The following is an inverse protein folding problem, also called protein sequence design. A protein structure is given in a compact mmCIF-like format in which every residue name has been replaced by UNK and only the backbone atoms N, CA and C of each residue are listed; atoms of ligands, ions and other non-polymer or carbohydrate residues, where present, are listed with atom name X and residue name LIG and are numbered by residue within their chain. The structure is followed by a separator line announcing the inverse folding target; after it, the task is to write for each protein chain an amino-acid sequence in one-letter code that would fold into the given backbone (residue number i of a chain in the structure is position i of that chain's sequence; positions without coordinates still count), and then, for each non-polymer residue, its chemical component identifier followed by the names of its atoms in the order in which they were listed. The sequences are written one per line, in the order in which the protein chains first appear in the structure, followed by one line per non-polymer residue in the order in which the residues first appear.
data_IF_287205213427
#
_entry.id   IF_287205213427
#
_cell.length_a   1.000
_cell.length_b   1.000
_cell.length_c   1.000
_cell.angle_alpha   90.00
_cell.angle_beta   90.00
_cell.angle_gamma   90.00
#
_symmetry.space_group_name_H-M   'P 1'
#
loop_
_entity.id
_entity.type
_entity.pdbx_description
1 polymer ?
#
# COMPACT_ATOMS: atom_id res chain seq x y z
N UNK A 1 13.07 1.21 -5.69
CA UNK A 1 11.46 1.84 -5.24
C UNK A 1 11.22 3.27 -4.98
N UNK A 2 12.13 3.81 -4.60
CA UNK A 2 11.80 5.50 -4.73
C UNK A 2 12.83 6.05 -6.08
N UNK A 3 13.94 5.50 -6.38
CA UNK A 3 13.66 6.10 -7.77
C UNK A 3 12.94 5.55 -8.74
N UNK A 4 12.28 4.65 -9.15
CA UNK A 4 11.48 4.14 -9.66
C UNK A 4 9.56 5.34 -9.53
N UNK A 5 8.90 5.14 -8.11
CA UNK A 5 8.20 6.37 -7.34
C UNK A 5 8.83 7.80 -8.41
N UNK A 6 10.05 8.29 -8.32
CA UNK A 6 10.46 9.09 -9.32
C UNK A 6 10.43 9.47 -10.78
N UNK A 7 10.79 8.19 -11.70
CA UNK A 7 10.62 8.09 -12.72
C UNK A 7 9.26 8.50 -12.92
N UNK A 8 8.16 7.92 -12.50
CA UNK A 8 6.90 7.18 -12.58
C UNK A 8 6.29 8.73 -12.38
N UNK A 9 6.55 9.42 -11.63
CA UNK A 9 6.06 10.83 -11.22
C UNK A 9 6.76 11.85 -12.57
N UNK A 10 7.69 11.26 -12.84
CA UNK A 10 8.31 12.34 -14.01
C UNK A 10 7.76 12.12 -15.73
N UNK A 11 7.55 10.92 -15.62
CA UNK A 11 6.63 10.45 -16.80
C UNK A 11 5.18 11.16 -16.44
N UNK A 12 4.78 10.77 -15.71
CA UNK A 12 2.98 11.04 -15.66
C UNK A 12 3.20 12.73 -15.85
N UNK A 13 3.88 12.99 -15.02
CA UNK A 13 4.05 14.86 -15.06
C UNK A 13 4.14 15.54 -16.25
N UNK A 14 5.01 14.82 -17.36
CA UNK A 14 5.18 15.07 -18.44
C UNK A 14 4.38 14.72 -19.44
N UNK A 15 3.38 13.74 -19.41
CA UNK A 15 1.93 13.35 -19.93
C UNK A 15 1.29 14.17 -19.66
N UNK A 16 0.62 14.39 -18.52
CA UNK A 16 -0.35 15.55 -18.18
C UNK A 16 0.06 16.82 -18.81
N UNK A 17 1.54 17.45 -18.81
CA UNK A 17 1.70 18.71 -19.38
C UNK A 17 1.39 17.99 -21.01
N UNK A 18 1.51 17.61 -21.66
CA UNK A 18 1.91 17.39 -23.11
C UNK A 18 0.44 16.95 -23.91
N UNK A 19 -0.47 16.39 -23.01
CA UNK A 19 -2.08 16.21 -22.81
C UNK A 19 -2.85 17.97 -22.87
N UNK A 20 -2.36 18.44 -22.06
CA UNK A 20 -3.22 20.00 -21.50
C UNK A 20 -2.40 20.97 -22.31
N UNK A 21 -1.28 21.02 -23.14
CA UNK A 21 -0.29 21.37 -24.17
C UNK A 21 -1.01 21.36 -25.74
N UNK A 22 -1.38 20.17 -25.82
CA UNK A 22 -2.29 19.50 -27.63
C UNK A 22 -3.13 20.61 -27.76
N UNK A 23 -2.97 20.75 -29.11
CA UNK A 23 -4.09 21.33 -29.75
C UNK A 23 -5.49 20.77 -29.72
N UNK A 24 -6.50 21.12 -29.19
CA UNK A 24 -7.70 20.49 -29.37
C UNK A 24 -8.79 21.36 -30.36
N UNK A 25 -9.09 20.57 -31.57
CA UNK A 25 -9.58 21.11 -32.87
C UNK A 25 -11.24 21.88 -31.94
N UNK A 26 -12.11 21.98 -33.05
CA UNK A 26 -13.36 22.89 -33.34
C UNK A 26 -14.34 21.35 -32.03
N UNK A 27 -14.21 19.76 -32.39
CA UNK A 27 -14.68 18.66 -32.06
C UNK A 27 -14.90 18.88 -30.84
N UNK A 28 -15.91 18.57 -29.83
CA UNK A 28 -16.15 18.54 -28.44
C UNK A 28 -15.90 17.48 -28.20
N UNK A 29 -15.76 16.07 -28.55
CA UNK A 29 -14.85 14.75 -28.44
C UNK A 29 -13.40 15.09 -28.33
N UNK A 30 -12.98 15.73 -29.01
CA UNK A 30 -11.09 15.69 -28.92
C UNK A 30 -11.14 16.69 -27.36
N UNK A 31 -12.05 17.50 -27.50
CA UNK A 31 -11.78 18.26 -25.84
C UNK A 31 -12.17 17.51 -24.60
N UNK A 32 -13.20 16.88 -24.89
CA UNK A 32 -13.43 15.55 -23.56
C UNK A 32 -12.82 14.77 -23.20
N UNK A 33 -11.83 14.01 -24.48
CA UNK A 33 -10.69 13.15 -24.51
C UNK A 33 -9.35 13.83 -23.66
N UNK A 34 -9.40 15.05 -23.72
CA UNK A 34 -8.08 15.40 -23.38
C UNK A 34 -8.60 15.78 -22.30
N UNK A 35 -9.49 16.32 -21.75
CA UNK A 35 -9.85 16.58 -20.53
C UNK A 35 -9.84 15.48 -19.23
N UNK A 36 -10.49 14.40 -19.73
CA UNK A 36 -10.56 13.52 -19.17
C UNK A 36 -9.23 12.61 -18.82
N UNK A 37 -7.90 12.80 -20.21
CA UNK A 37 -6.84 12.18 -20.15
C UNK A 37 -6.04 13.14 -18.74
N UNK A 38 -6.30 14.96 -18.87
CA UNK A 38 -5.56 15.49 -17.96
C UNK A 38 -5.81 15.33 -16.33
N UNK A 39 -7.73 15.13 -16.33
CA UNK A 39 -7.78 14.70 -14.94
C UNK A 39 -7.44 13.04 -14.26
N UNK A 40 -7.37 12.46 -15.49
CA UNK A 40 -6.71 11.15 -15.31
C UNK A 40 -5.11 10.94 -14.96
N UNK A 41 -4.58 12.07 -15.38
CA UNK A 41 -2.78 12.29 -15.10
C UNK A 41 -2.45 13.00 -13.77
N UNK A 42 -3.14 14.01 -13.81
CA UNK A 42 -3.56 15.05 -12.46
C UNK A 42 -3.84 13.60 -11.07
N UNK A 43 -4.79 13.29 -11.10
CA UNK A 43 -5.29 12.18 -10.15
C UNK A 43 -3.89 10.90 -10.07
N UNK A 44 -3.16 10.51 -10.93
CA UNK A 44 -1.97 9.70 -11.12
C UNK A 44 -1.29 10.42 -10.24
N UNK A 45 -0.54 11.52 -10.42
CA UNK A 45 0.64 12.72 -10.61
C UNK A 45 0.10 12.70 -8.58
N UNK A 46 -1.22 13.17 -8.48
CA UNK A 46 -1.15 13.13 -7.22
C UNK A 46 -1.13 12.12 -5.64
N UNK A 47 -1.95 10.91 -6.57
CA UNK A 47 -1.58 9.49 -5.81
C UNK A 47 0.03 9.49 -5.17
N UNK A 48 0.86 9.40 -6.65
CA UNK A 48 2.13 8.88 -6.51
C UNK A 48 2.77 10.64 -5.36
N UNK A 49 2.49 11.29 -5.62
CA UNK A 49 3.05 12.64 -4.78
C UNK A 49 2.59 11.88 -2.64
N UNK A 50 1.29 11.71 -2.59
CA UNK A 50 0.70 11.57 -1.72
C UNK A 50 1.63 9.97 -1.29
N UNK A 51 1.87 9.13 -2.18
CA UNK A 51 2.65 7.96 -1.89
C UNK A 51 4.41 8.32 -1.37
N UNK A 52 4.58 9.42 -1.20
CA UNK A 52 6.19 9.26 -1.26
C UNK A 52 7.14 9.29 -0.12
N UNK A 53 6.27 9.50 1.31
CA UNK A 53 6.74 8.44 2.33
C UNK A 53 5.65 7.77 2.88
N UNK A 54 6.49 6.79 3.56
CA UNK A 54 5.61 5.38 3.45
C UNK A 54 5.75 4.94 2.43
N UNK A 55 6.60 4.64 1.57
CA UNK A 55 6.15 3.83 0.47
C UNK A 55 6.48 2.78 0.18
N UNK A 56 7.38 1.97 0.96
CA UNK A 56 7.20 0.36 0.94
C UNK A 56 6.86 0.08 2.21
N UNK A 57 6.28 -0.52 3.20
CA UNK A 57 6.07 -0.95 4.21
C UNK A 57 6.20 -2.10 4.73
N UNK A 58 6.53 -2.89 3.69
CA UNK A 58 6.70 -4.56 3.99
C UNK A 58 6.98 -5.14 2.92
N UNK A 59 7.59 -6.59 3.25
CA UNK A 59 8.02 -7.55 2.33
C UNK A 59 7.27 -9.04 2.03
N UNK A 60 7.25 -9.77 1.59
CA UNK A 60 6.32 -10.99 1.30
C UNK A 60 7.07 -11.81 0.62
N UNK A 61 7.95 -12.90 1.05
CA UNK A 61 8.66 -14.58 0.79
C UNK A 61 7.36 -15.11 0.98
N UNK A 62 7.50 -15.75 -0.48
CA UNK A 62 6.37 -16.71 -0.81
C UNK A 62 7.33 -18.41 -0.59
N UNK A 63 6.25 -19.17 -0.60
CA UNK A 63 6.52 -20.92 -0.84
C UNK A 63 7.57 -21.05 -2.31
N UNK A 64 7.64 -20.48 -3.54
CA UNK A 64 8.01 -20.44 -4.45
C UNK A 64 9.29 -19.71 -4.32
N UNK A 65 9.79 -19.38 -3.15
CA UNK A 65 10.80 -18.62 -3.36
C UNK A 65 11.29 -16.91 -4.03
N UNK A 66 10.01 -16.87 -4.71
CA UNK A 66 9.77 -15.44 -5.24
C UNK A 66 9.43 -14.33 -4.09
N UNK A 67 9.65 -13.21 -3.88
CA UNK A 67 9.66 -12.21 -2.97
C UNK A 67 8.14 -11.12 -3.58
N UNK A 68 8.42 -10.70 -2.80
CA UNK A 68 6.84 -8.87 -3.69
C UNK A 68 7.19 -8.12 -2.13
N UNK A 69 7.11 -7.07 -2.51
CA UNK A 69 6.83 -5.53 -1.75
C UNK A 69 5.77 -5.08 -1.44
N UNK A 70 5.34 -4.54 -0.54
CA UNK A 70 3.99 -4.41 -0.39
C UNK A 70 4.20 -2.80 0.22
N UNK A 71 3.68 -1.85 -0.70
CA UNK A 71 3.09 -0.29 -0.53
C UNK A 71 2.01 0.57 -0.63
N UNK A 72 2.31 1.41 -0.48
CA UNK A 72 1.41 2.77 -0.51
C UNK A 72 0.71 2.77 -2.27
N UNK A 73 1.26 2.75 -3.13
CA UNK A 73 0.97 2.25 -4.36
C UNK A 73 1.41 1.62 -5.25
N UNK A 74 0.87 1.07 -6.27
CA UNK A 74 1.37 0.45 -7.16
C UNK A 74 2.28 0.56 -8.08
N UNK A 75 4.00 0.09 -7.98
CA UNK A 75 4.77 0.20 -9.09
C UNK A 75 5.17 -0.90 -10.07
N UNK A 76 5.58 -0.93 -11.24
CA UNK A 76 6.27 -1.83 -12.34
C UNK A 76 7.59 -1.24 -12.83
N UNK A 77 8.36 -2.26 -12.61
CA UNK A 77 9.65 -1.98 -13.26
C UNK A 77 9.64 -1.73 -14.56
N UNK A 78 10.46 -0.86 -15.40
CA UNK A 78 10.54 -1.03 -16.50
C UNK A 78 10.97 -1.56 -17.31
N UNK A 79 12.40 -2.72 -16.92
CA UNK A 79 13.24 -3.24 -17.34
C UNK A 79 12.62 -4.69 -17.90
N UNK A 80 11.46 -5.22 -17.21
CA UNK A 80 10.88 -6.87 -17.41
C UNK A 80 9.48 -6.33 -17.27
N UNK A 81 8.90 -5.41 -17.08
CA UNK A 81 7.14 -5.55 -17.26
C UNK A 81 6.37 -5.88 -15.30
N UNK A 82 7.40 -6.50 -14.80
CA UNK A 82 6.84 -6.82 -13.33
C UNK A 82 6.51 -6.03 -11.90
N UNK A 83 5.87 -6.61 -11.50
CA UNK A 83 5.42 -5.47 -10.06
C UNK A 83 6.56 -5.50 -9.28
N UNK A 84 7.56 -4.30 -9.09
CA UNK A 84 8.34 -4.04 -8.62
C UNK A 84 7.56 -3.70 -6.88
N UNK A 85 6.52 -3.06 -6.74
CA UNK A 85 6.28 -2.78 -5.57
C UNK A 85 4.58 -2.69 -5.71
N UNK A 86 3.51 -3.77 -4.66
CA UNK A 86 2.10 -3.71 -5.02
C UNK A 86 1.55 -3.10 -3.86
N UNK A 87 0.79 -2.41 -5.11
CA UNK A 87 0.01 -1.67 -3.72
C UNK A 87 -0.99 -2.53 -2.94
N UNK A 88 -0.95 -2.29 -1.45
CA UNK A 88 -1.72 -2.76 -0.29
C UNK A 88 -3.42 -2.88 -0.71
N UNK A 89 -4.08 -2.27 -1.79
CA UNK A 89 -5.27 -2.68 -1.87
C UNK A 89 -5.71 -3.26 -3.26
N UNK A 90 -4.66 -3.79 -3.50
CA UNK A 90 -4.82 -5.26 -4.37
C UNK A 90 -5.06 -6.20 -4.17
N UNK A 91 -5.56 -7.19 -4.86
CA UNK A 91 -5.91 -8.77 -4.22
C UNK A 91 -4.58 -9.35 -3.80
N UNK A 92 -3.75 -9.01 -4.42
CA UNK A 92 -2.08 -9.36 -4.18
C UNK A 92 -1.42 -9.03 -2.85
N UNK A 93 -2.03 -8.33 -2.48
CA UNK A 93 -1.74 -7.72 -0.99
C UNK A 93 -2.65 -8.58 -0.06
N UNK A 94 -3.68 -9.16 -0.03
CA UNK A 94 -4.47 -9.28 1.12
C UNK A 94 -3.56 -10.97 1.89
N UNK A 95 -2.36 -10.72 1.44
CA UNK A 95 -2.04 -11.98 2.19
C UNK A 95 -1.30 -11.59 3.27
N UNK A 96 -0.55 -10.23 3.08
CA UNK A 96 -0.30 -9.15 4.09
C UNK A 96 -1.01 -8.93 5.46
N UNK A 97 -2.25 -8.67 5.35
CA UNK A 97 -3.18 -8.40 6.31
C UNK A 97 -3.47 -10.17 6.71
N UNK A 98 -4.22 -11.09 6.04
CA UNK A 98 -5.14 -11.83 6.26
C UNK A 98 -4.16 -13.11 6.20
N UNK A 99 -2.75 -13.79 6.27
CA UNK A 99 -2.42 -14.90 6.66
C UNK A 99 -1.51 -14.90 8.05
N UNK A 100 -1.75 -16.22 8.92
CA UNK A 100 -1.87 -16.51 9.55
C UNK A 100 -0.77 -17.91 9.63
N UNK A 101 -0.33 -18.49 10.80
CA UNK A 101 0.23 -19.78 10.72
C UNK A 101 -1.01 -21.04 10.60
N UNK A 102 -1.94 -20.74 10.67
CA UNK A 102 -3.12 -21.86 10.58
C UNK A 102 -3.40 -21.22 9.05
N UNK A 103 -3.33 -20.11 8.28
CA UNK A 103 -3.80 -19.87 6.97
C UNK A 103 -2.61 -19.16 6.40
N UNK A 104 -0.88 -19.79 6.08
CA UNK A 104 -0.07 -18.35 5.57
C UNK A 104 -0.47 -18.42 4.06
N UNK A 105 -1.64 -18.78 3.24
CA UNK A 105 -1.78 -17.97 1.91
C UNK A 105 -0.71 -18.01 1.13
N UNK A 106 0.33 -18.60 1.04
CA UNK A 106 1.13 -19.08 0.10
C UNK A 106 2.88 -18.22 0.75
N UNK A 107 2.53 -17.83 1.90
CA UNK A 107 3.56 -17.48 2.49
C UNK A 107 4.73 -18.09 3.33
N UNK A 108 5.83 -18.07 2.86
CA UNK A 108 7.08 -18.81 4.03
C UNK A 108 7.25 -17.65 5.58
N UNK A 109 7.04 -16.00 5.10
CA UNK A 109 7.27 -15.50 5.98
C UNK A 109 7.04 -13.73 5.29
N UNK A 110 6.49 -12.74 6.70
CA UNK A 110 5.77 -11.46 6.28
C UNK A 110 6.92 -11.01 7.15
N UNK A 111 7.81 -9.71 6.45
CA UNK A 111 8.37 -8.94 6.99
C UNK A 111 7.61 -7.19 6.73
N UNK A 112 7.69 -6.85 8.17
CA UNK A 112 7.57 -5.40 7.95
C UNK A 112 8.50 -4.57 8.52
N UNK A 113 8.38 -3.22 7.68
CA UNK A 113 9.34 -2.26 8.00
C UNK A 113 9.03 -1.02 8.52
N UNK A 114 10.10 -0.77 9.71
CA UNK A 114 9.74 0.69 10.38
C UNK A 114 10.63 1.07 9.49
N UNK A 115 10.23 2.30 8.97
CA UNK A 115 10.49 3.82 8.03
C UNK A 115 11.17 4.58 9.21
N UNK A 116 12.03 5.34 8.60
CA UNK A 116 12.68 6.72 9.29
C UNK A 116 12.93 7.55 8.30
N UNK A 117 13.11 8.98 8.84
CA UNK A 117 13.89 9.97 7.35
C UNK A 117 12.50 10.57 6.94
N UNK A 118 12.61 11.40 5.66
CA UNK A 118 11.51 11.66 4.90
C UNK A 118 11.97 11.36 3.22
N UNK A 119 10.97 11.36 2.01
CA UNK A 119 10.89 11.28 1.26
C UNK A 119 11.82 12.35 0.49
N UNK A 120 12.69 11.77 -0.61
CA UNK A 120 13.06 11.04 -1.31
C UNK A 120 14.43 10.03 -0.18
N UNK A 121 14.89 10.44 0.91
CA UNK A 121 15.51 9.65 1.36
C UNK A 121 15.68 8.59 2.93
N UNK A 122 13.95 8.68 2.93
CA UNK A 122 13.48 7.33 3.67
C UNK A 122 13.99 6.01 3.55
N UNK A 123 14.63 5.43 4.69
CA UNK A 123 15.12 4.54 5.09
C UNK A 123 14.56 3.68 6.32
N UNK A 124 14.79 2.17 5.53
CA UNK A 124 14.32 1.10 6.72
C UNK A 124 14.93 1.26 7.70
N UNK A 125 14.72 1.60 9.15
CA UNK A 125 15.59 1.75 10.41
C UNK A 125 15.31 0.37 11.09
N UNK A 126 14.41 -0.01 11.12
CA UNK A 126 14.36 -1.90 12.08
C UNK A 126 13.32 -2.28 11.35
N UNK A 127 13.25 -3.76 11.59
CA UNK A 127 12.18 -4.75 10.71
C UNK A 127 11.59 -5.76 11.40
N UNK A 128 10.51 -6.30 11.70
CA UNK A 128 9.82 -7.17 12.19
C UNK A 128 9.52 -8.75 11.16
N UNK A 129 9.89 -9.61 11.79
CA UNK A 129 9.37 -10.70 10.77
C UNK A 129 8.67 -11.26 11.28
N UNK A 130 7.29 -11.58 10.87
CA UNK A 130 6.01 -12.79 10.86
C UNK A 130 6.87 -14.07 9.90
N UNK A 131 7.64 -14.82 11.08
CA UNK A 131 7.20 -16.06 10.28
C UNK A 131 6.04 -17.16 10.29
N UNK A 132 5.84 -17.46 9.03
CA UNK A 132 4.40 -18.18 8.50
C UNK A 132 4.56 -19.84 8.85
N UNK A 133 5.82 -20.09 8.20
CA UNK A 133 6.25 -21.46 7.98
C UNK A 133 6.61 -21.90 9.20
N UNK A 134 5.47 -23.83 8.84
CA UNK A 134 5.64 -24.16 10.17
C UNK A 134 6.66 -25.15 10.81
N UNK A 135 7.81 -25.60 9.36
CA UNK A 135 8.61 -26.15 9.44
C UNK A 135 10.08 -24.92 10.25
N UNK A 136 10.30 -23.90 9.83
CA UNK A 136 10.80 -22.77 10.71
C UNK A 136 10.86 -22.48 11.73
N UNK A 137 10.01 -23.09 12.20
CA UNK A 137 9.40 -22.42 14.07
C UNK A 137 10.20 -23.50 14.78
N UNK A 138 10.10 -24.61 14.03
CA UNK A 138 10.86 -25.97 15.43
C UNK A 138 12.41 -25.81 15.56
N UNK A 139 12.97 -24.66 14.88
CA UNK A 139 14.50 -24.65 15.04
C UNK A 139 14.39 -22.88 15.77
N UNK A 140 13.40 -22.16 16.01
CA UNK A 140 13.34 -21.13 16.36
C UNK A 140 12.75 -20.69 17.88
N UNK A 141 13.42 -20.84 19.03
CA UNK A 141 12.92 -20.06 20.11
C UNK A 141 12.10 -18.84 20.30
N UNK A 142 10.79 -18.25 19.49
CA UNK A 142 10.51 -17.26 19.16
C UNK A 142 8.73 -17.07 19.85
N UNK A 143 9.07 -16.16 21.10
CA UNK A 143 7.90 -16.23 21.80
C UNK A 143 6.93 -15.04 20.77
N UNK A 144 5.94 -15.81 19.99
CA UNK A 144 4.91 -14.98 19.28
C UNK A 144 3.54 -14.98 20.26
N UNK A 145 3.60 -13.36 20.24
CA UNK A 145 2.00 -13.36 21.02
C UNK A 145 1.94 -11.54 20.80
N UNK A 146 2.80 -11.15 20.29
CA UNK A 146 2.22 -9.33 20.19
C UNK A 146 2.76 -8.90 18.87
N UNK A 147 1.66 -8.19 17.75
CA UNK A 147 2.17 -7.46 16.83
C UNK A 147 3.19 -6.08 17.32
N UNK A 148 4.69 -5.94 16.86
CA UNK A 148 4.89 -4.86 17.46
C UNK A 148 4.74 -3.50 16.49
N UNK A 149 4.40 -3.72 15.08
CA UNK A 149 3.91 -2.32 14.49
C UNK A 149 2.39 -2.15 15.22
N UNK A 150 1.58 -2.74 15.50
CA UNK A 150 0.31 -2.10 16.22
C UNK A 150 0.54 -2.04 17.89
N UNK A 151 1.69 -2.27 18.46
CA UNK A 151 2.61 -2.14 19.57
C UNK A 151 2.97 -0.35 19.50
N UNK A 152 3.84 -0.40 18.27
CA UNK A 152 4.31 0.62 18.23
C UNK A 152 3.37 1.82 18.04
N UNK A 153 2.41 1.75 16.95
CA UNK A 153 1.27 2.77 16.74
C UNK A 153 0.58 3.12 17.96
N UNK A 154 0.26 1.94 18.59
CA UNK A 154 -0.61 2.27 20.10
C UNK A 154 0.72 3.03 20.84
N UNK A 155 1.81 3.01 21.45
CA UNK A 155 2.93 4.15 21.95
C UNK A 155 2.79 5.28 21.20
N UNK A 156 2.39 5.52 20.57
CA UNK A 156 3.53 6.83 19.41
C UNK A 156 2.15 8.12 19.51
N UNK A 157 2.68 9.03 20.33
CA UNK A 157 2.38 10.78 20.20
C UNK A 157 1.37 11.05 19.65
N UNK A 158 0.17 10.55 20.04
CA UNK A 158 -1.23 11.29 19.91
C UNK A 158 -1.56 12.49 19.45
N UNK A 159 -1.80 13.04 18.03
CA UNK A 159 -1.46 14.00 17.42
C UNK A 159 -3.01 14.85 16.74
N UNK A 160 -3.04 15.75 16.07
CA UNK A 160 -4.24 16.77 15.83
C UNK A 160 -4.52 16.14 14.15
N UNK A 161 -3.74 15.40 13.75
CA UNK A 161 -4.29 14.92 12.19
C UNK A 161 -4.38 13.33 12.33
N UNK A 162 -5.49 12.88 11.75
CA UNK A 162 -5.37 11.11 11.31
C UNK A 162 -4.18 10.81 10.89
N UNK A 163 -3.81 9.80 11.72
CA UNK A 163 -2.42 8.60 11.25
C UNK A 163 -2.62 7.87 9.77
N UNK A 164 -1.73 7.71 9.38
CA UNK A 164 -1.55 6.45 8.23
C UNK A 164 -2.08 5.74 9.37
N UNK A 165 -3.00 4.46 9.02
CA UNK A 165 -3.48 3.47 8.81
C UNK A 165 -2.78 1.89 8.45
N UNK A 166 -2.36 2.44 7.41
CA UNK A 166 -2.31 1.44 6.32
C UNK A 166 -1.21 -0.34 6.88
N UNK A 167 -0.22 0.10 7.74
CA UNK A 167 0.55 -0.53 8.32
C UNK A 167 0.18 -1.19 9.75
N UNK A 168 -1.11 -1.03 9.93
CA UNK A 168 -1.95 -1.62 11.32
C UNK A 168 -3.53 -1.75 11.22
N UNK A 169 -3.67 -1.88 9.59
CA UNK A 169 -5.18 -2.31 9.65
C UNK A 169 -4.76 -4.14 9.73
N UNK A 170 -5.68 -4.31 10.41
CA UNK A 170 -6.23 -5.80 11.09
C UNK A 170 -6.57 -6.46 9.93
N UNK A 171 -7.01 -8.03 9.87
CA UNK A 171 -7.88 -9.13 8.93
C UNK A 171 -9.09 -8.73 8.74
N UNK A 172 -9.45 -8.39 9.97
CA UNK A 172 -11.26 -7.94 9.97
C UNK A 172 -11.59 -6.54 9.20
N UNK A 173 -10.48 -5.41 9.18
CA UNK A 173 -10.52 -4.44 8.74
C UNK A 173 -9.91 -4.11 7.12
N UNK A 174 -9.33 -5.06 6.57
CA UNK A 174 -8.86 -5.58 5.53
C UNK A 174 -9.96 -6.06 4.42
N UNK A 175 -10.81 -6.80 5.05
CA UNK A 175 -12.26 -7.63 4.55
C UNK A 175 -13.29 -6.39 4.20
N UNK A 176 -13.08 -5.21 5.11
CA UNK A 176 -14.26 -4.42 5.51
C UNK A 176 -13.59 -3.44 3.76
N UNK A 177 -12.36 -3.33 4.18
CA UNK A 177 -12.53 -2.81 2.97
C UNK A 177 -12.21 -2.59 1.60
N UNK A 178 -12.22 -4.10 1.61
CA UNK A 178 -12.03 -4.85 0.31
C UNK A 178 -13.12 -5.77 -0.11
N UNK A 179 -14.80 -5.23 0.55
CA UNK A 179 -15.94 -5.19 0.30
C UNK A 179 -15.99 -4.66 -1.03
N UNK A 180 -17.11 -5.24 -1.75
CA UNK A 180 -17.89 -4.82 -3.01
C UNK A 180 -18.30 -3.51 -2.99
N UNK A 181 -18.12 -2.38 -3.75
CA UNK A 181 -19.04 -1.00 -3.66
C UNK A 181 -20.20 -0.92 -3.72
N UNK A 182 -20.88 -1.51 -4.73
CA UNK A 182 -22.37 -2.33 -4.72
C UNK A 182 -23.02 -1.95 -3.42
N UNK A 183 -23.77 -1.49 -3.32
CA UNK A 183 -25.16 -1.06 -1.78
C UNK A 183 -24.88 -0.80 -1.01
N UNK A 184 -25.25 -0.63 0.58
CA UNK A 184 -24.90 0.02 1.62
C UNK A 184 -24.18 -0.54 2.84
N UNK A 185 -22.98 -0.52 3.54
CA UNK A 185 -22.81 -1.42 4.45
C UNK A 185 -22.80 -0.45 5.48
N UNK A 186 -23.33 -0.78 6.48
CA UNK A 186 -23.04 -0.08 7.92
C UNK A 186 -21.69 -1.20 8.97
N UNK A 187 -21.20 -0.07 9.38
CA UNK A 187 -19.56 -0.56 9.71
C UNK A 187 -19.77 -0.27 11.37
N UNK A 188 -20.24 -1.47 12.14
CA UNK A 188 -20.52 -0.94 13.45
C UNK A 188 -18.88 -1.47 14.38
N UNK A 189 -18.75 -1.05 15.35
CA UNK A 189 -17.82 -1.08 16.58
C UNK A 189 -17.24 -0.27 17.48
N UNK A 190 -16.75 -1.08 18.67
CA UNK A 190 -16.28 -0.06 20.14
C UNK A 190 -15.20 1.27 19.61
N UNK A 191 -15.16 2.05 20.67
CA UNK A 191 -14.17 3.57 20.62
C UNK A 191 -13.15 3.10 20.26
N UNK A 192 -12.54 3.94 18.92
CA UNK A 192 -11.25 3.91 19.13
C UNK A 192 -10.77 2.17 17.68
N UNK A 193 -12.12 1.78 17.82
CA UNK A 193 -11.57 0.15 16.37
C UNK A 193 -11.22 0.80 14.59
N UNK A 194 -10.80 2.00 14.68
CA UNK A 194 -10.11 2.51 13.24
C UNK A 194 -11.36 2.66 12.38
N UNK A 195 -12.84 2.57 12.38
CA UNK A 195 -14.06 2.63 11.57
C UNK A 195 -14.21 3.94 10.57
N UNK A 196 -13.49 5.07 11.37
CA UNK A 196 -13.54 6.36 10.06
C UNK A 196 -12.52 6.10 8.84
N UNK A 197 -11.31 5.91 9.74
CA UNK A 197 -10.15 5.47 8.80
C UNK A 197 -10.50 4.07 7.53
N UNK A 198 -11.46 3.32 7.96
CA UNK A 198 -11.62 2.16 7.32
C UNK A 198 -12.67 2.69 6.03
N UNK A 199 -13.28 3.82 6.79
CA UNK A 199 -14.63 4.10 5.38
C UNK A 199 -14.24 5.11 4.82
N UNK A 200 -13.00 5.68 5.04
CA UNK A 200 -11.80 6.42 4.05
C UNK A 200 -11.16 6.18 3.22
N UNK A 201 -10.56 4.31 3.44
CA UNK A 201 -9.84 3.70 2.35
C UNK A 201 -10.81 2.86 1.57
N UNK A 202 -12.11 2.71 2.04
CA UNK A 202 -13.21 1.86 1.10
C UNK A 202 -13.62 2.95 -0.14
N UNK A 203 -12.77 2.85 -0.92
CA UNK A 203 -12.59 4.09 -2.28
C UNK A 203 -13.47 3.08 -3.56
#
# INVERSE_FOLDING_TARGET
MHALLATELTSSMAQARGVLAAPTGEELSARWERDVSVHRWSERVAALNAARSGLCFGRLDHSDASTSYIGRIGLTDPADGESALIDWRAPAAQPFYCATLATPLGLTRRRHFQLAGTAPNERVADFHDDVLDRVDLADSDSESSSDPALLAALKAPRGSRMRDIVTTIQAEQDAIIRLPLSGVVVIEGGPGTGKTAVALHRV
#
